data_IF_372845515649
#
_entry.id   IF_372845515649
#
_cell.length_a   1.000
_cell.length_b   1.000
_cell.length_c   1.000
_cell.angle_alpha   90.00
_cell.angle_beta   90.00
_cell.angle_gamma   90.00
#
_symmetry.space_group_name_H-M   'P 1'
#
loop_
_entity.id
_entity.type
_entity.pdbx_description
1 polymer ?
#
# COMPACT_ATOMS: atom_id res chain seq x y z
N UNK A 1 -9.15 -5.88 6.45
CA UNK A 1 -9.51 -7.39 6.92
C UNK A 1 -9.03 -8.71 6.54
N UNK A 2 -7.81 -8.42 5.48
CA UNK A 2 -6.77 -9.83 4.98
C UNK A 2 -5.84 -10.36 6.31
N UNK A 3 -5.52 -9.41 7.32
CA UNK A 3 -4.45 -9.62 8.29
C UNK A 3 -5.05 -10.75 9.10
N UNK A 4 -6.10 -11.17 9.40
CA UNK A 4 -6.78 -11.71 10.81
C UNK A 4 -6.50 -13.25 10.12
N UNK A 5 -6.71 -13.19 8.74
CA UNK A 5 -6.67 -14.70 8.56
C UNK A 5 -5.38 -15.16 7.90
N UNK A 6 -4.62 -14.25 7.59
CA UNK A 6 -3.27 -14.70 7.15
C UNK A 6 -2.43 -15.12 8.28
N UNK A 7 -2.23 -14.41 9.19
CA UNK A 7 -1.38 -14.55 10.50
C UNK A 7 -1.58 -15.70 11.35
N UNK A 8 -3.04 -16.13 11.68
CA UNK A 8 -2.85 -17.69 12.25
C UNK A 8 -2.19 -18.80 11.17
N UNK A 9 -2.31 -18.71 9.71
CA UNK A 9 -1.73 -19.57 8.73
C UNK A 9 0.24 -19.47 9.03
N UNK A 10 0.77 -18.01 9.11
CA UNK A 10 1.81 -18.21 9.16
C UNK A 10 2.93 -18.37 10.54
N UNK A 11 1.99 -17.95 11.34
CA UNK A 11 2.62 -17.93 12.61
C UNK A 11 2.86 -19.94 12.97
N UNK A 12 1.52 -20.92 12.88
CA UNK A 12 1.16 -21.62 12.67
C UNK A 12 2.94 -22.86 11.76
N UNK A 13 2.89 -22.12 10.31
CA UNK A 13 3.77 -22.65 9.50
C UNK A 13 5.08 -22.62 9.88
N UNK A 14 5.27 -21.37 10.72
CA UNK A 14 6.83 -20.99 11.10
C UNK A 14 7.15 -22.03 12.49
N UNK A 15 6.13 -22.36 13.25
CA UNK A 15 6.15 -22.91 14.74
C UNK A 15 6.72 -24.27 13.74
N UNK A 16 5.63 -25.09 12.80
CA UNK A 16 5.52 -26.30 12.56
C UNK A 16 7.52 -26.52 11.60
N UNK A 17 8.36 -25.62 11.17
CA UNK A 17 9.08 -26.30 10.96
C UNK A 17 10.03 -25.74 11.53
N UNK A 18 10.74 -25.07 13.19
CA UNK A 18 11.32 -24.51 13.53
C UNK A 18 11.33 -25.37 14.99
N UNK A 19 12.20 -25.43 15.37
CA UNK A 19 12.87 -26.26 16.30
C UNK A 19 12.54 -25.59 17.79
N UNK A 20 12.08 -26.25 18.80
CA UNK A 20 11.67 -25.24 20.17
C UNK A 20 12.37 -24.34 20.77
N UNK A 21 13.87 -24.52 20.90
CA UNK A 21 14.97 -23.77 20.62
C UNK A 21 15.25 -22.36 20.34
N UNK A 22 14.40 -22.07 18.83
CA UNK A 22 14.93 -21.02 18.20
C UNK A 22 13.20 -20.72 17.92
N UNK A 23 12.67 -20.81 18.23
CA UNK A 23 11.03 -20.30 18.32
C UNK A 23 11.35 -18.51 18.94
N UNK A 24 11.91 -18.16 19.65
CA UNK A 24 11.63 -16.92 19.75
C UNK A 24 12.81 -16.47 18.72
N UNK A 25 13.67 -16.49 17.92
CA UNK A 25 14.78 -16.16 17.22
C UNK A 25 13.88 -15.88 16.09
N UNK A 26 12.77 -17.08 15.03
CA UNK A 26 12.10 -17.02 14.21
C UNK A 26 11.34 -16.03 14.25
N UNK A 27 10.41 -16.14 15.66
CA UNK A 27 9.14 -14.80 15.94
C UNK A 27 9.20 -13.75 15.91
N UNK A 28 10.62 -13.35 16.29
CA UNK A 28 11.15 -12.39 16.47
C UNK A 28 11.57 -11.77 14.90
N UNK A 29 12.17 -12.66 14.07
CA UNK A 29 12.69 -12.21 13.02
C UNK A 29 11.27 -12.42 11.89
N UNK A 30 10.05 -12.58 12.09
CA UNK A 30 8.96 -12.86 11.58
C UNK A 30 8.30 -11.29 11.79
N UNK A 31 8.36 -11.20 12.76
CA UNK A 31 7.07 -9.76 13.22
C UNK A 31 8.55 -8.47 13.09
N UNK A 32 9.61 -8.70 12.68
CA UNK A 32 10.52 -8.05 11.88
C UNK A 32 10.29 -7.59 10.72
N UNK A 33 10.25 -8.39 9.75
CA UNK A 33 10.21 -8.61 8.54
C UNK A 33 8.55 -8.13 8.31
N UNK A 34 7.47 -8.62 9.44
CA UNK A 34 6.46 -7.73 8.76
C UNK A 34 6.31 -6.36 9.48
N UNK A 35 6.92 -5.83 9.97
CA UNK A 35 7.02 -4.52 10.16
C UNK A 35 7.58 -3.57 9.02
N UNK A 36 8.66 -4.00 8.38
CA UNK A 36 9.57 -3.91 7.54
C UNK A 36 8.41 -3.38 6.22
N UNK A 37 7.65 -4.44 6.05
CA UNK A 37 6.56 -4.65 4.78
C UNK A 37 5.27 -3.77 5.35
N UNK A 38 4.86 -3.47 6.40
CA UNK A 38 4.16 -2.12 6.76
C UNK A 38 4.62 -1.17 6.55
N UNK A 39 5.62 -0.98 6.90
CA UNK A 39 6.55 0.68 6.82
C UNK A 39 6.89 0.74 5.58
N UNK A 40 7.41 0.04 4.11
CA UNK A 40 7.86 0.10 3.48
C UNK A 40 6.17 -0.07 1.74
N UNK A 41 5.01 -0.57 2.41
CA UNK A 41 3.67 -0.84 1.85
C UNK A 41 3.22 0.96 2.03
N UNK A 42 3.43 1.44 3.13
CA UNK A 42 2.93 2.77 3.63
C UNK A 42 3.33 4.18 2.76
N UNK A 43 4.91 3.44 2.80
CA UNK A 43 5.84 4.41 1.80
C UNK A 43 5.71 4.70 0.45
N UNK A 44 5.66 3.75 -0.40
CA UNK A 44 5.61 3.09 -1.21
C UNK A 44 3.84 3.79 -2.02
N UNK A 45 2.52 3.46 -1.29
CA UNK A 45 1.59 4.07 -1.21
C UNK A 45 1.69 5.42 -1.47
N UNK A 46 2.73 6.13 -0.20
CA UNK A 46 2.36 7.62 -0.64
C UNK A 46 3.32 7.84 -1.62
N UNK A 47 3.81 7.44 -2.19
CA UNK A 47 5.08 7.79 -3.26
C UNK A 47 3.85 8.42 -4.25
N UNK A 48 3.70 6.99 -4.55
CA UNK A 48 2.43 7.15 -5.24
C UNK A 48 1.45 7.60 -5.57
N UNK A 49 0.55 8.07 -4.71
CA UNK A 49 -0.17 9.07 -4.68
C UNK A 49 -0.04 10.31 -4.76
N UNK A 50 1.19 10.94 -4.34
CA UNK A 50 2.13 12.13 -4.28
C UNK A 50 2.60 12.12 -6.12
N UNK A 51 3.05 11.46 -6.20
CA UNK A 51 3.40 11.46 -8.12
C UNK A 51 2.36 11.64 -9.16
N UNK A 52 1.53 10.74 -8.88
CA UNK A 52 0.07 10.55 -9.70
C UNK A 52 -0.23 12.18 -9.20
N UNK A 53 -0.47 12.65 -8.01
CA UNK A 53 -1.22 13.76 -7.62
C UNK A 53 -0.77 14.86 -8.41
N UNK A 54 0.63 15.03 -8.52
CA UNK A 54 1.10 15.62 -9.04
C UNK A 54 1.16 15.67 -10.60
N UNK A 55 0.96 14.81 -11.39
CA UNK A 55 0.73 14.69 -12.40
C UNK A 55 -0.37 14.66 -13.19
N UNK A 56 -1.17 14.55 -12.10
CA UNK A 56 -2.58 14.64 -12.79
C UNK A 56 -3.36 16.24 -12.55
N UNK A 57 -2.98 16.84 -11.66
CA UNK A 57 -2.94 17.98 -11.18
C UNK A 57 -1.99 19.00 -12.93
N UNK A 58 -1.16 18.58 -12.87
CA UNK A 58 -0.49 19.35 -14.16
C UNK A 58 -0.94 18.85 -15.30
N UNK A 59 -2.12 17.73 -15.51
CA UNK A 59 -2.68 17.62 -16.82
C UNK A 59 -4.34 18.73 -16.89
N UNK A 60 -4.86 18.61 -15.61
CA UNK A 60 -6.30 18.71 -15.99
C UNK A 60 -6.84 20.30 -14.91
N UNK A 61 -5.82 20.62 -14.18
CA UNK A 61 -5.72 21.91 -13.62
C UNK A 61 -5.61 23.08 -14.70
N UNK A 62 -6.21 24.11 -15.30
CA UNK A 62 -6.47 25.32 -16.58
C UNK A 62 -7.25 26.02 -16.16
N UNK A 63 -5.86 27.18 -15.85
CA UNK A 63 -6.04 28.48 -15.64
C UNK A 63 -4.87 29.39 -15.74
N UNK A 64 -5.33 30.98 -15.26
CA UNK A 64 -4.14 31.38 -14.90
C UNK A 64 -3.25 31.41 -13.78
N UNK A 65 -4.12 31.25 -12.43
CA UNK A 65 -3.89 30.82 -11.22
C UNK A 65 -3.47 29.45 -10.95
N UNK A 66 -3.12 28.55 -12.06
CA UNK A 66 -2.72 27.38 -12.11
C UNK A 66 -1.95 26.63 -10.73
N UNK A 67 -0.44 27.32 -11.08
CA UNK A 67 0.78 27.10 -10.36
C UNK A 67 0.34 27.04 -8.51
N UNK A 68 -0.36 28.44 -8.41
CA UNK A 68 -1.00 28.34 -6.90
C UNK A 68 -2.09 27.24 -6.57
N UNK A 69 -2.72 27.29 -7.16
CA UNK A 69 -3.65 26.17 -7.00
C UNK A 69 -2.71 24.99 -6.66
N UNK A 70 -2.28 24.49 -7.66
CA UNK A 70 -1.52 22.80 -7.50
C UNK A 70 -0.64 23.15 -6.02
N UNK A 71 0.17 24.20 -5.85
CA UNK A 71 0.93 24.36 -4.57
C UNK A 71 -0.01 24.08 -3.50
N UNK A 72 -1.22 25.33 -3.34
CA UNK A 72 -1.81 25.01 -2.01
C UNK A 72 -2.69 23.59 -1.79
N UNK A 73 -2.93 23.24 -3.16
CA UNK A 73 -3.48 21.60 -3.11
C UNK A 73 -2.59 20.71 -2.32
N UNK A 74 -1.48 20.61 -3.01
CA UNK A 74 -0.18 20.06 -2.30
C UNK A 74 0.05 20.16 -0.97
N UNK A 75 -0.31 21.57 -0.04
CA UNK A 75 0.25 21.69 0.87
C UNK A 75 -0.69 20.89 1.83
N UNK A 76 -2.14 21.26 1.59
CA UNK A 76 -3.29 20.84 1.85
C UNK A 76 -4.58 20.68 1.07
N UNK A 77 -5.12 19.35 1.53
CA UNK A 77 -6.07 18.84 0.71
C UNK A 77 -7.31 19.85 1.22
N UNK A 78 -7.50 20.18 2.68
CA UNK A 78 -8.23 21.18 2.81
C UNK A 78 -8.77 22.41 1.88
N UNK A 79 -7.65 22.65 1.36
CA UNK A 79 -7.57 24.27 0.82
C UNK A 79 -8.28 23.86 -0.66
N UNK A 80 -8.59 22.63 -0.89
CA UNK A 80 -9.14 22.48 -1.93
C UNK A 80 -10.81 23.04 -1.81
N UNK A 81 -11.48 23.02 -0.73
CA UNK A 81 -12.93 23.66 -0.24
C UNK A 81 -12.83 25.25 -0.15
N UNK A 82 -11.76 25.94 -0.22
CA UNK A 82 -11.53 27.23 -0.14
C UNK A 82 -11.34 27.93 -1.82
N UNK A 83 -11.14 27.14 -2.95
CA UNK A 83 -11.01 27.37 -4.40
C UNK A 83 -12.54 28.00 -4.97
N UNK A 84 -12.36 28.52 -5.79
CA UNK A 84 -13.45 28.55 -6.62
C UNK A 84 -13.91 27.60 -7.86
N UNK A 85 -15.19 27.57 -7.58
CA UNK A 85 -15.91 26.26 -7.91
C UNK A 85 -15.18 25.47 -9.40
N UNK A 86 -14.45 26.59 -10.24
CA UNK A 86 -14.11 25.88 -11.55
C UNK A 86 -12.66 25.23 -11.17
N UNK A 87 -12.22 25.47 -10.13
CA UNK A 87 -10.46 25.07 -9.79
C UNK A 87 -10.92 23.89 -9.20
N UNK A 88 -11.96 23.64 -8.27
CA UNK A 88 -11.93 23.01 -7.41
C UNK A 88 -12.50 21.61 -8.01
N UNK A 89 -13.43 21.36 -8.93
CA UNK A 89 -13.67 20.07 -9.85
C UNK A 89 -12.69 19.44 -10.51
N UNK A 90 -11.73 20.19 -10.71
CA UNK A 90 -10.62 19.72 -11.78
C UNK A 90 -9.55 19.21 -10.83
N UNK A 91 -9.52 19.86 -9.46
CA UNK A 91 -8.73 19.58 -8.47
C UNK A 91 -9.44 17.95 -8.49
N UNK A 92 -10.25 17.86 -7.64
CA UNK A 92 -10.98 16.62 -7.22
C UNK A 92 -11.34 15.85 -7.88
N UNK A 93 -11.01 15.84 -9.27
CA UNK A 93 -11.45 14.64 -10.59
C UNK A 93 -9.43 14.62 -10.46
N UNK A 94 -8.50 15.13 -10.17
CA UNK A 94 -7.44 14.68 -9.98
C UNK A 94 -7.22 14.01 -9.12
N UNK A 95 -7.72 14.53 -7.96
CA UNK A 95 -7.61 13.35 -6.82
C UNK A 95 -8.26 11.77 -6.65
N UNK A 96 -9.41 12.16 -7.45
CA UNK A 96 -9.69 10.95 -8.22
C UNK A 96 -8.59 9.75 -8.62
N UNK A 97 -8.32 10.59 -10.03
CA UNK A 97 -7.10 9.72 -10.44
C UNK A 97 -6.05 9.28 -10.03
N UNK A 98 -5.61 10.39 -9.19
CA UNK A 98 -4.58 9.85 -8.61
C UNK A 98 -4.79 8.53 -7.56
N UNK A 99 -6.01 8.77 -6.58
CA UNK A 99 -6.48 7.21 -5.77
C UNK A 99 -6.37 6.00 -6.64
N UNK A 100 -7.12 6.40 -7.93
CA UNK A 100 -7.07 5.05 -8.83
C UNK A 100 -6.31 4.31 -9.53
N UNK A 101 -4.87 5.40 -9.30
CA UNK A 101 -4.11 5.09 -9.71
C UNK A 101 -3.04 3.84 -8.50
N UNK A 102 -3.00 4.92 -7.29
CA UNK A 102 -2.82 3.89 -5.53
C UNK A 102 -3.79 2.68 -6.03
N UNK A 103 -4.69 2.07 -6.05
CA UNK A 103 -5.79 1.06 -5.95
C UNK A 103 -5.11 -0.03 -6.96
N UNK A 104 -4.77 0.21 -8.44
CA UNK A 104 -4.39 -0.17 -9.58
C UNK A 104 -2.95 -0.91 -8.96
N UNK A 105 -2.28 0.07 -8.20
CA UNK A 105 -0.89 -0.96 -7.72
C UNK A 105 -1.13 -1.44 -7.01
N UNK A 106 -2.07 -1.27 -5.76
CA UNK A 106 -2.41 -2.12 -4.99
C UNK A 106 -2.63 -3.58 -5.40
N UNK A 107 -4.24 -3.34 -6.38
CA UNK A 107 -3.69 -4.76 -7.16
C UNK A 107 -2.90 -5.29 -7.86
N UNK A 108 -2.46 -4.90 -8.38
CA UNK A 108 -1.24 -5.10 -8.74
C UNK A 108 0.22 -5.98 -7.77
N UNK A 109 0.29 -5.71 -6.62
CA UNK A 109 0.86 -5.65 -5.33
C UNK A 109 0.04 -6.86 -4.90
N UNK A 110 -1.27 -7.27 -5.15
CA UNK A 110 -2.23 -8.08 -4.19
C UNK A 110 -2.08 -9.40 -5.46
N UNK A 111 -1.96 -9.14 -6.53
CA UNK A 111 -1.80 -10.68 -7.57
C UNK A 111 -0.58 -10.89 -7.79
N UNK A 112 0.76 -9.95 -7.46
CA UNK A 112 2.14 -10.52 -7.28
C UNK A 112 2.00 -11.61 -5.48
N UNK A 113 1.48 -11.07 -4.55
CA UNK A 113 1.43 -11.48 -3.36
C UNK A 113 0.99 -13.13 -3.55
N UNK A 114 -0.31 -12.71 -4.80
CA UNK A 114 -0.82 -14.24 -4.73
C UNK A 114 0.02 -15.49 -5.80
N UNK A 115 0.48 -15.18 -6.59
CA UNK A 115 1.37 -15.69 -7.87
C UNK A 115 2.90 -16.25 -7.04
N UNK A 116 3.38 -15.52 -5.90
CA UNK A 116 4.07 -16.09 -4.90
C UNK A 116 3.62 -17.13 -4.23
N UNK A 117 2.27 -17.29 -3.55
CA UNK A 117 2.09 -17.81 -2.36
C UNK A 117 1.56 -19.42 -3.51
N UNK A 118 1.33 -19.19 -4.57
CA UNK A 118 0.76 -20.55 -5.68
C UNK A 118 2.22 -21.57 -5.68
N UNK A 119 3.41 -20.77 -5.83
CA UNK A 119 4.51 -21.53 -5.38
C UNK A 119 5.32 -22.20 -4.23
N UNK A 120 4.40 -22.29 -3.57
CA UNK A 120 5.11 -22.48 -2.18
C UNK A 120 3.91 -23.52 -1.81
N UNK A 121 4.76 -24.77 -2.43
CA UNK A 121 5.06 -26.48 -1.79
C UNK A 121 5.19 -26.66 -0.45
N UNK A 122 4.19 -26.48 0.49
CA UNK A 122 4.20 -26.90 1.85
C UNK A 122 5.19 -28.39 2.30
N UNK A 123 6.00 -28.39 2.80
CA UNK A 123 6.41 -29.81 2.85
C UNK A 123 4.87 -30.68 3.83
N UNK A 124 5.02 -31.94 3.33
CA UNK A 124 4.23 -33.02 4.06
C UNK A 124 4.31 -33.03 5.42
N UNK A 125 3.44 -32.47 6.12
CA UNK A 125 3.18 -33.34 7.68
C UNK A 125 3.83 -34.35 7.54
N UNK A 126 5.32 -35.17 7.54
CA UNK A 126 5.44 -36.16 8.16
C UNK A 126 4.94 -36.70 9.88
N UNK A 127 4.24 -37.66 9.81
CA UNK A 127 3.56 -38.15 10.92
C UNK A 127 5.08 -38.73 11.79
N UNK A 128 5.21 -38.07 12.86
CA UNK A 128 6.49 -38.30 13.69
C UNK A 128 5.35 -39.99 14.45
N UNK A 129 5.73 -41.19 14.33
CA UNK A 129 4.98 -42.03 15.38
C UNK A 129 6.15 -41.56 16.70
#
# INVERSE_FOLDING_TARGET
>A
MGQGFQMPGSFMSVLAVSEQGEQAVVTTTLVLWRSMGQVLGVAVSSLIVQNSLVGFLNVNVVGPDKEKVIEAVRSSVQAVAGLEPHYRDQVIDSYAEALRAAYVFALAVSILSFGITIGIKLPKLGFRK
#
